data_IF_414098170397
#
_entry.id   IF_414098170397
#
_cell.length_a   1.000
_cell.length_b   1.000
_cell.length_c   1.000
_cell.angle_alpha   90.00
_cell.angle_beta   90.00
_cell.angle_gamma   90.00
#
_symmetry.space_group_name_H-M   'P 1'
#
loop_
_entity.id
_entity.type
_entity.pdbx_description
1 polymer ?
#
# COMPACT_ATOMS: atom_id res chain seq x y z
N UNK A 1 2.03 -3.67 -12.47
CA UNK A 1 3.24 -2.72 -11.61
C UNK A 1 3.68 -2.99 -10.03
N UNK A 2 4.69 -3.16 -9.93
CA UNK A 2 4.96 -3.42 -8.50
C UNK A 2 5.71 -1.87 -8.14
N UNK A 3 5.43 -1.23 -7.16
CA UNK A 3 5.96 -0.42 -6.19
C UNK A 3 6.50 -0.50 -5.02
N UNK A 4 7.50 0.15 -5.06
CA UNK A 4 8.74 -0.48 -3.46
C UNK A 4 9.22 1.36 -3.06
N UNK A 5 8.93 1.45 -2.07
CA UNK A 5 9.03 2.21 -0.89
C UNK A 5 9.74 2.06 0.62
N UNK A 6 10.72 3.13 0.87
CA UNK A 6 10.99 3.13 2.51
C UNK A 6 10.68 4.12 3.20
N UNK A 7 9.54 3.97 4.06
CA UNK A 7 8.87 5.07 4.96
C UNK A 7 9.19 5.20 6.35
N UNK A 8 9.08 5.87 6.89
CA UNK A 8 9.47 6.63 8.29
C UNK A 8 7.79 6.10 9.35
N UNK A 9 8.08 5.03 9.21
CA UNK A 9 5.89 4.19 9.64
C UNK A 9 6.36 2.74 10.17
N UNK A 10 5.77 2.66 11.24
CA UNK A 10 5.67 0.79 11.34
C UNK A 10 4.94 0.09 10.60
N UNK A 11 5.68 -1.26 10.12
CA UNK A 11 4.60 -1.64 9.52
C UNK A 11 3.41 -1.94 9.91
N UNK A 12 2.87 -1.96 10.81
CA UNK A 12 1.34 -1.39 11.26
C UNK A 12 0.16 -0.59 10.68
N UNK A 13 0.95 0.35 11.13
CA UNK A 13 0.56 1.98 10.74
C UNK A 13 0.33 2.11 9.51
N UNK A 14 1.64 1.44 8.51
CA UNK A 14 1.06 1.61 6.73
C UNK A 14 -0.14 0.59 6.42
N UNK A 15 -0.08 -0.65 7.01
CA UNK A 15 -1.29 -1.30 6.79
C UNK A 15 -2.82 -0.59 6.93
N UNK A 16 -3.01 -0.12 8.06
CA UNK A 16 -3.99 0.80 8.79
C UNK A 16 -4.57 1.66 7.69
N UNK A 17 -3.55 2.73 7.38
CA UNK A 17 -3.80 3.32 6.35
C UNK A 17 -4.09 3.06 5.25
N UNK A 18 -3.30 2.11 4.86
CA UNK A 18 -3.80 1.47 3.06
C UNK A 18 -5.39 1.46 3.46
N UNK A 19 -5.70 0.15 4.31
CA UNK A 19 -6.69 0.31 4.60
C UNK A 19 -8.02 1.10 4.43
N UNK A 20 -7.81 2.17 5.17
CA UNK A 20 -9.15 3.37 4.84
C UNK A 20 -8.64 4.14 3.99
N UNK A 21 -7.47 4.07 3.28
CA UNK A 21 -7.27 4.86 2.07
C UNK A 21 -7.63 4.34 0.70
N UNK A 22 -7.56 2.81 0.48
CA UNK A 22 -8.34 2.43 -0.72
C UNK A 22 -9.93 2.21 -0.42
N UNK A 23 -10.39 2.27 0.98
CA UNK A 23 -11.74 2.19 1.18
C UNK A 23 -12.43 3.97 1.27
N UNK A 24 -11.63 5.14 1.53
CA UNK A 24 -12.65 6.17 1.77
C UNK A 24 -12.02 7.14 0.71
N UNK A 25 -10.67 7.05 0.13
CA UNK A 25 -9.95 7.80 -0.83
C UNK A 25 -10.12 7.29 -2.09
N UNK A 26 -10.39 6.72 -2.54
CA UNK A 26 -10.34 6.11 -3.96
C UNK A 26 -12.19 6.00 -4.43
N UNK A 27 -12.87 6.80 -4.43
CA UNK A 27 -14.82 7.00 -4.77
C UNK A 27 -14.76 5.98 -5.68
N UNK A 28 -14.05 6.42 -7.21
CA UNK A 28 -14.19 5.50 -8.43
C UNK A 28 -13.72 3.74 -8.46
N UNK A 29 -12.95 3.78 -7.86
CA UNK A 29 -12.25 2.58 -7.55
C UNK A 29 -12.40 1.54 -6.15
N UNK A 30 -13.01 1.78 -5.17
CA UNK A 30 -13.08 2.11 -3.78
C UNK A 30 -12.57 -0.06 -3.43
N UNK A 31 -11.95 -0.19 -2.78
CA UNK A 31 -10.90 -1.64 -2.75
C UNK A 31 -11.33 -1.71 -1.24
N UNK A 32 -11.50 -2.60 -0.72
CA UNK A 32 -11.75 -3.52 0.82
C UNK A 32 -11.07 -5.17 1.19
N UNK A 33 -10.83 -4.68 2.51
CA UNK A 33 -10.36 -6.19 3.00
C UNK A 33 -10.45 -6.77 2.18
N UNK A 34 -10.04 -8.01 2.00
CA UNK A 34 -10.02 -9.59 1.49
C UNK A 34 -9.13 -10.25 2.64
N UNK A 35 -8.16 -10.10 2.37
CA UNK A 35 -6.93 -11.14 3.33
C UNK A 35 -6.02 -10.04 4.05
N UNK A 36 -5.83 -10.21 5.29
CA UNK A 36 -4.62 -9.67 6.26
C UNK A 36 -3.88 -10.24 7.28
N UNK A 37 -2.52 -9.91 7.77
CA UNK A 37 -1.72 -10.60 8.61
C UNK A 37 -0.62 -9.62 8.86
N UNK A 38 -0.09 -9.88 9.87
CA UNK A 38 0.88 -9.05 10.47
C UNK A 38 2.07 -8.13 9.58
N UNK A 39 2.02 -8.49 8.16
CA UNK A 39 3.24 -8.21 7.11
C UNK A 39 2.81 -8.13 6.44
N UNK A 40 1.02 -8.15 5.49
CA UNK A 40 0.54 -8.01 3.94
C UNK A 40 -0.89 -7.87 4.50
N UNK A 41 -1.33 -7.31 3.56
CA UNK A 41 -2.78 -6.81 3.37
C UNK A 41 -3.33 -7.24 1.82
N UNK A 42 -3.77 -7.43 1.61
CA UNK A 42 -4.53 -7.77 0.12
C UNK A 42 -5.86 -7.21 -0.03
N UNK A 43 -6.45 -6.10 -0.71
CA UNK A 43 -7.87 -5.61 -1.06
C UNK A 43 -8.32 -5.95 -2.66
N UNK A 44 -9.36 -5.88 -2.57
CA UNK A 44 -10.45 -6.51 -3.53
C UNK A 44 -10.95 -5.07 -4.21
N UNK A 45 -10.96 -4.71 -5.25
CA UNK A 45 -12.32 -3.52 -5.92
C UNK A 45 -12.87 -4.72 -6.18
N UNK A 46 -14.24 -3.27 -6.71
CA UNK A 46 -15.29 -4.18 -7.45
C UNK A 46 -14.70 -4.36 -8.98
N UNK A 47 -15.41 -5.66 -9.39
CA UNK A 47 -14.63 -6.51 -10.45
C UNK A 47 -13.45 -7.17 -10.12
N UNK A 48 -12.96 -7.88 -9.15
CA UNK A 48 -12.06 -8.51 -8.76
C UNK A 48 -10.68 -7.99 -8.40
N UNK A 49 -10.47 -7.04 -9.01
CA UNK A 49 -9.35 -6.19 -9.46
C UNK A 49 -8.28 -6.18 -7.62
N UNK A 50 -7.05 -6.41 -7.61
CA UNK A 50 -6.28 -6.39 -6.84
C UNK A 50 -5.51 -5.56 -6.01
N UNK A 51 -5.36 -5.33 -4.78
CA UNK A 51 -3.57 -4.37 -4.71
C UNK A 51 -3.06 -5.54 -3.15
N UNK A 52 -2.05 -6.04 -3.71
CA UNK A 52 -1.42 -6.63 -2.45
C UNK A 52 -0.25 -5.94 -1.90
N UNK A 53 -0.43 -5.48 -0.70
CA UNK A 53 1.09 -5.09 -0.11
C UNK A 53 2.08 -6.23 0.68
N UNK A 54 3.17 -5.69 0.89
CA UNK A 54 4.11 -6.52 1.92
C UNK A 54 4.46 -5.39 2.54
N UNK A 55 4.72 -5.39 3.70
CA UNK A 55 5.62 -4.64 4.58
C UNK A 55 6.84 -5.29 5.58
N UNK A 56 8.02 -5.14 5.39
CA UNK A 56 8.77 -4.90 6.01
C UNK A 56 9.75 -4.32 6.78
N UNK A 57 10.17 -4.33 8.19
CA UNK A 57 10.47 -3.93 9.39
C UNK A 57 12.25 -3.09 8.18
N UNK A 58 12.50 -2.05 8.40
CA UNK A 58 13.77 -1.91 8.30
C UNK A 58 14.21 -1.09 8.99
N UNK A 59 16.06 -0.90 8.54
CA UNK A 59 16.70 -0.47 10.29
C UNK A 59 16.26 1.13 10.70
N UNK A 60 16.18 1.51 11.01
CA UNK A 60 15.90 3.13 11.87
C UNK A 60 14.52 3.18 12.29
N UNK A 61 13.94 2.27 12.46
CA UNK A 61 12.32 2.32 12.77
C UNK A 61 11.39 2.55 11.35
N UNK A 62 12.27 2.67 10.17
CA UNK A 62 11.42 2.43 8.69
C UNK A 62 10.93 1.17 8.32
N UNK A 63 10.14 1.60 7.18
CA UNK A 63 9.92 0.12 6.33
C UNK A 63 10.06 -0.21 5.29
N UNK A 64 10.09 -0.97 4.38
CA UNK A 64 9.93 -1.07 3.26
C UNK A 64 8.60 -1.71 2.95
N UNK A 65 7.49 -0.82 2.15
CA UNK A 65 6.31 -1.24 1.66
C UNK A 65 6.65 -1.79 0.29
N UNK A 66 5.97 -2.85 -0.04
CA UNK A 66 6.29 -3.22 -1.48
C UNK A 66 4.41 -3.34 -1.61
N UNK A 67 4.23 -2.69 -3.17
CA UNK A 67 2.99 -3.11 -3.57
C UNK A 67 2.31 -3.71 -5.02
N UNK A 68 1.86 -4.26 -5.10
CA UNK A 68 1.60 -4.95 -6.43
C UNK A 68 0.44 -4.73 -6.59
N UNK A 69 -0.26 -4.36 -8.21
CA UNK A 69 -1.49 -4.11 -8.60
C UNK A 69 -1.43 -4.26 -10.47
N UNK A 70 -2.43 -4.46 -10.68
CA UNK A 70 -3.10 -4.52 -12.43
C UNK A 70 -3.75 -3.20 -12.70
N UNK A 71 -4.68 -2.77 -11.75
CA UNK A 71 -5.46 -2.00 -11.95
C UNK A 71 -5.10 -0.51 -10.86
N UNK A 72 -4.91 -0.42 -9.95
CA UNK A 72 -4.34 0.66 -9.13
C UNK A 72 -3.12 1.27 -8.71
N UNK A 73 -2.81 1.52 -10.36
CA UNK A 73 -1.07 2.09 -10.08
C UNK A 73 -1.10 3.38 -9.91
N UNK A 74 -2.42 4.37 -10.29
CA UNK A 74 -2.30 5.78 -9.72
C UNK A 74 -2.50 5.82 -9.00
N UNK A 75 -3.93 5.05 -7.81
CA UNK A 75 -4.01 5.17 -6.62
C UNK A 75 -3.27 4.94 -5.95
N UNK A 76 -2.24 3.12 -6.13
CA UNK A 76 -1.11 2.99 -5.37
C UNK A 76 0.34 4.32 -4.87
N UNK A 77 0.51 4.87 -6.14
CA UNK A 77 1.67 6.08 -6.67
C UNK A 77 0.98 7.22 -5.45
N UNK A 78 -0.30 7.82 -5.92
CA UNK A 78 -0.87 8.68 -4.85
C UNK A 78 -0.84 8.22 -2.91
N UNK A 79 -1.26 6.84 -2.88
CA UNK A 79 -0.85 6.43 -1.77
C UNK A 79 0.32 6.73 -0.88
N UNK A 80 1.59 6.09 -1.92
CA UNK A 80 2.42 6.08 -1.13
C UNK A 80 3.07 8.16 -0.96
N UNK A 81 2.88 8.47 -1.81
CA UNK A 81 2.98 9.83 -1.97
C UNK A 81 2.69 10.81 -0.34
N UNK A 82 1.55 10.33 0.55
CA UNK A 82 0.81 10.75 1.37
C UNK A 82 1.86 10.13 2.49
N UNK A 83 2.46 9.16 2.41
CA UNK A 83 3.45 8.66 3.46
C UNK A 83 4.94 9.30 3.60
N UNK A 84 5.43 9.15 5.24
CA UNK A 84 6.40 9.94 5.01
C UNK A 84 7.81 9.56 4.60
N UNK A 85 7.91 9.29 3.63
CA UNK A 85 9.01 8.88 2.33
C UNK A 85 10.25 9.32 2.48
N UNK A 86 11.34 8.08 3.22
CA UNK A 86 12.30 8.12 3.11
C UNK A 86 13.66 8.32 2.03
N UNK A 87 13.08 7.97 0.66
CA UNK A 87 13.56 7.92 -0.53
C UNK A 87 12.01 8.02 -1.49
N UNK A 88 12.88 7.97 -3.11
CA UNK A 88 11.78 8.10 -3.75
C UNK A 88 10.80 6.79 -4.41
N UNK A 89 10.11 6.58 -5.19
CA UNK A 89 9.18 5.73 -5.21
C UNK A 89 9.74 4.73 -6.07
N UNK A 90 10.28 3.52 -6.14
CA UNK A 90 10.66 2.80 -7.45
C UNK A 90 9.73 2.13 -8.24
N UNK A 91 9.29 2.35 -8.95
CA UNK A 91 8.15 1.48 -9.87
C UNK A 91 8.57 0.04 -11.23
N UNK A 92 8.27 -0.78 -10.70
CA UNK A 92 9.19 -1.60 -11.62
C UNK A 92 7.91 -3.08 -12.21
#
# INVERSE_FOLDING_TARGET
MTHTALVALPPADVLARATRFFAERVPHAAAFVEREGPRFLVLRGQGGEEIAFNVTAAEGGTTRVRVSTLMFDQAVDRFLSTLPLEAGVEVA
#
